data_IF_276137925022
#
_entry.id   IF_276137925022
#
_cell.length_a   1.000
_cell.length_b   1.000
_cell.length_c   1.000
_cell.angle_alpha   90.00
_cell.angle_beta   90.00
_cell.angle_gamma   90.00
#
_symmetry.space_group_name_H-M   'P 1'
#
loop_
_entity.id
_entity.type
_entity.pdbx_description
1 polymer ?
#
# COMPACT_ATOMS: atom_id res chain seq x y z
N UNK A 1 -6.65 28.30 -10.33
CA UNK A 1 -5.98 27.25 -9.20
C UNK A 1 -5.36 26.17 -9.54
N UNK A 2 -4.26 25.76 -8.80
CA UNK A 2 -3.68 24.06 -8.68
C UNK A 2 -4.45 23.75 -8.10
N UNK A 3 -4.89 22.06 -8.70
CA UNK A 3 -5.96 21.30 -8.03
C UNK A 3 -4.60 20.09 -7.79
N UNK A 4 -5.21 19.18 -6.93
CA UNK A 4 -4.42 17.57 -6.31
C UNK A 4 -5.65 16.92 -5.81
N UNK A 5 -5.25 15.95 -6.67
CA UNK A 5 -6.19 14.57 -6.40
C UNK A 5 -5.35 13.56 -5.68
N UNK A 6 -6.04 12.94 -4.59
CA UNK A 6 -5.53 11.54 -4.32
C UNK A 6 -6.48 10.55 -4.10
N UNK A 7 -5.91 9.86 -5.27
CA UNK A 7 -6.90 8.05 -5.05
C UNK A 7 -6.65 6.99 -3.82
N UNK A 8 -7.03 6.82 -3.06
CA UNK A 8 -6.61 6.04 -2.61
C UNK A 8 -7.27 4.37 -2.96
N UNK A 9 -6.41 3.33 -3.13
CA UNK A 9 -7.00 1.95 -3.39
C UNK A 9 -6.71 0.98 -2.71
N UNK A 10 -8.06 1.31 -1.84
CA UNK A 10 -8.58 0.14 -1.02
C UNK A 10 -7.93 -1.22 -0.62
N UNK A 11 -7.65 -2.30 0.17
CA UNK A 11 -6.97 -3.40 0.47
C UNK A 11 -5.55 -3.52 -0.62
N UNK A 12 -5.01 -2.47 -1.14
CA UNK A 12 -3.73 -2.37 -2.26
C UNK A 12 -2.17 -2.15 -1.69
N UNK A 13 -1.75 -3.06 -1.90
CA UNK A 13 0.14 -3.08 -1.72
C UNK A 13 0.53 -3.80 -2.04
N UNK A 14 1.97 -3.04 -2.32
CA UNK A 14 2.93 -3.19 -2.85
C UNK A 14 4.14 -3.87 -1.95
N UNK A 15 4.34 -5.38 -1.88
CA UNK A 15 4.95 -5.60 -1.44
C UNK A 15 5.14 -5.67 0.15
N UNK A 16 5.60 -6.49 1.14
CA UNK A 16 5.72 -6.27 2.59
C UNK A 16 6.31 -5.22 2.88
N UNK A 17 6.13 -4.62 4.19
CA UNK A 17 6.76 -4.02 4.69
C UNK A 17 7.75 -4.07 5.37
N UNK A 18 9.23 -3.47 5.85
CA UNK A 18 10.49 -4.44 6.40
C UNK A 18 10.39 -4.46 8.23
N UNK A 19 9.01 -4.23 8.60
CA UNK A 19 8.30 -4.55 9.67
C UNK A 19 7.13 -5.80 9.90
N UNK A 20 7.14 -5.78 8.85
CA UNK A 20 6.31 -7.42 8.43
C UNK A 20 5.97 -8.52 9.21
N UNK A 21 7.31 -9.10 9.99
CA UNK A 21 7.21 -10.03 10.77
C UNK A 21 6.66 -9.35 11.78
N UNK A 22 6.67 -8.27 12.92
CA UNK A 22 6.56 -7.87 13.77
C UNK A 22 5.19 -8.26 14.15
N UNK A 23 4.08 -7.87 12.72
CA UNK A 23 2.64 -8.52 12.72
C UNK A 23 2.13 -9.06 11.61
N UNK A 24 2.87 -10.32 11.75
CA UNK A 24 2.66 -11.93 10.73
C UNK A 24 2.63 -11.33 9.56
N UNK A 25 2.54 -10.23 8.97
CA UNK A 25 2.42 -10.31 7.45
C UNK A 25 3.52 -10.41 6.72
N UNK A 26 4.03 -11.31 6.75
CA UNK A 26 5.17 -11.84 5.89
C UNK A 26 4.70 -12.52 4.88
N UNK A 27 5.70 -11.77 3.73
CA UNK A 27 5.32 -12.37 2.23
C UNK A 27 4.11 -11.74 1.56
N UNK A 28 3.02 -10.81 2.76
CA UNK A 28 2.33 -9.83 1.89
C UNK A 28 2.45 -9.20 0.91
N UNK A 29 1.28 -8.85 -0.09
CA UNK A 29 2.10 -8.60 -1.59
C UNK A 29 0.82 -9.01 -2.77
N UNK A 30 -0.37 -8.02 -2.43
CA UNK A 30 -1.27 -7.88 -2.85
C UNK A 30 -1.17 -7.93 -4.32
N UNK A 31 -0.43 -6.85 -4.83
CA UNK A 31 -0.46 -6.49 -6.20
C UNK A 31 0.10 -7.89 -7.01
N UNK A 32 1.02 -8.29 -7.03
CA UNK A 32 1.75 -9.41 -7.60
C UNK A 32 0.94 -10.83 -7.15
N UNK A 33 0.25 -11.28 -6.02
CA UNK A 33 -0.27 -11.85 -5.55
C UNK A 33 -1.98 -12.06 -6.64
N UNK A 34 -2.46 -11.08 -6.53
CA UNK A 34 -3.60 -10.22 -7.64
C UNK A 34 -3.05 -10.86 -9.42
N UNK A 35 -2.10 -10.11 -9.25
CA UNK A 35 -1.18 -10.51 -10.60
C UNK A 35 -1.06 -12.33 -11.24
N UNK A 36 -0.87 -12.79 -10.69
CA UNK A 36 -0.62 -14.36 -10.54
C UNK A 36 -1.79 -14.90 -10.73
N UNK A 37 -2.71 -14.80 -9.24
CA UNK A 37 -4.00 -15.57 -9.44
C UNK A 37 -5.12 -15.47 -10.71
N UNK A 38 -4.75 -14.06 -11.45
CA UNK A 38 -5.45 -13.86 -12.57
C UNK A 38 -5.02 -14.02 -13.68
N UNK A 39 -3.49 -14.39 -13.76
CA UNK A 39 -2.81 -14.41 -15.03
C UNK A 39 -2.37 -13.40 -15.90
N UNK A 40 -2.46 -12.35 -15.03
CA UNK A 40 -1.35 -11.29 -15.51
C UNK A 40 -2.83 -9.95 -15.08
N UNK A 41 -2.46 -8.69 -15.15
CA UNK A 41 -3.11 -7.25 -15.05
C UNK A 41 -3.07 -6.91 -16.12
N UNK A 42 -4.01 -6.68 -16.79
CA UNK A 42 -4.56 -6.08 -17.59
C UNK A 42 -4.80 -4.17 -17.31
N UNK A 43 -3.85 -3.26 -17.21
CA UNK A 43 -4.18 -2.34 -16.66
C UNK A 43 -3.51 -1.56 -17.58
N UNK A 44 -4.22 -1.09 -18.76
CA UNK A 44 -2.89 -0.12 -19.87
C UNK A 44 -2.68 0.83 -19.55
N UNK A 45 -3.48 1.74 -18.83
CA UNK A 45 -3.51 3.42 -18.54
C UNK A 45 -2.47 3.34 -17.29
N UNK A 46 -2.27 2.26 -16.71
CA UNK A 46 -1.13 2.11 -15.22
C UNK A 46 -0.05 1.96 -15.86
N UNK A 47 -0.19 1.12 -16.88
CA UNK A 47 1.56 0.76 -17.46
C UNK A 47 1.94 2.01 -17.99
N UNK A 48 1.41 2.29 -18.57
CA UNK A 48 1.99 2.99 -19.85
C UNK A 48 2.39 4.79 -19.11
N UNK A 49 1.73 4.75 -17.47
CA UNK A 49 1.98 5.61 -16.59
C UNK A 49 3.23 5.10 -15.11
N UNK A 50 3.79 3.72 -16.23
CA UNK A 50 5.21 3.14 -15.09
C UNK A 50 3.96 2.84 -13.78
N UNK A 51 3.31 2.22 -13.75
CA UNK A 51 2.99 0.96 -12.36
C UNK A 51 4.04 -0.37 -12.23
N UNK A 52 4.39 -0.35 -13.54
CA UNK A 52 5.25 -1.63 -13.25
C UNK A 52 6.43 -1.35 -12.88
N UNK A 53 6.83 -0.40 -12.58
CA UNK A 53 8.03 0.14 -12.30
C UNK A 53 7.99 0.02 -10.44
N UNK A 54 7.35 -0.34 -9.72
CA UNK A 54 7.20 -0.38 -8.79
C UNK A 54 7.31 -1.61 -7.94
N UNK A 55 7.37 -2.62 -8.75
CA UNK A 55 7.59 -3.93 -8.45
C UNK A 55 7.26 -5.13 -9.82
N UNK A 56 7.88 -6.11 -9.87
CA UNK A 56 7.71 -6.93 -10.84
C UNK A 56 6.19 -7.59 -10.59
N UNK A 57 5.14 -7.24 -12.15
CA UNK A 57 4.01 -7.53 -11.86
C UNK A 57 3.66 -8.59 -13.18
N UNK A 58 2.99 -9.45 -13.28
CA UNK A 58 2.78 -10.12 -14.12
C UNK A 58 1.57 -9.62 -15.06
N UNK A 59 1.60 -8.96 -16.48
CA UNK A 59 0.79 -8.49 -17.14
C UNK A 59 0.66 -6.77 -17.08
N UNK A 60 1.94 -6.53 -16.47
CA UNK A 60 1.66 -4.83 -16.36
C UNK A 60 3.58 -4.84 -16.24
N UNK A 61 3.81 -4.55 -17.57
CA UNK A 61 5.65 -4.70 -17.88
C UNK A 61 5.80 -3.26 -17.64
N UNK A 62 7.13 -3.50 -16.43
CA UNK A 62 8.20 -1.95 -16.31
C UNK A 62 8.03 -1.02 -17.57
N UNK A 63 7.78 0.31 -17.47
CA UNK A 63 7.82 1.42 -18.29
C UNK A 63 9.19 3.07 -18.14
N UNK A 64 10.44 1.77 -18.70
CA UNK A 64 11.93 2.97 -18.14
C UNK A 64 11.19 4.25 -19.18
N UNK A 65 11.09 5.53 -18.40
CA UNK A 65 10.70 6.67 -19.36
C UNK A 65 9.41 7.03 -18.85
N UNK A 66 8.27 6.54 -18.61
CA UNK A 66 7.00 6.79 -18.17
C UNK A 66 6.80 8.19 -17.24
N UNK A 67 5.58 9.08 -17.60
CA UNK A 67 5.52 10.23 -17.43
C UNK A 67 5.26 10.65 -16.23
N UNK A 68 5.37 9.96 -15.22
CA UNK A 68 4.68 9.51 -14.45
C UNK A 68 5.73 8.93 -13.27
N UNK A 69 6.18 9.43 -11.75
CA UNK A 69 6.74 8.68 -10.82
C UNK A 69 6.24 7.85 -10.45
N UNK A 70 6.70 6.68 -10.29
CA UNK A 70 6.28 5.40 -9.83
C UNK A 70 7.25 5.23 -8.49
N UNK A 71 7.13 4.55 -7.17
CA UNK A 71 7.44 4.32 -6.22
C UNK A 71 6.83 3.52 -4.96
N UNK A 72 7.45 3.52 -4.24
CA UNK A 72 6.99 2.79 -2.34
C UNK A 72 7.11 3.82 -1.48
N UNK A 73 6.16 4.06 -0.18
CA UNK A 73 6.70 4.64 0.81
C UNK A 73 6.60 3.82 1.82
N UNK A 74 7.55 4.17 2.70
CA UNK A 74 7.55 3.43 4.22
C UNK A 74 6.84 4.53 5.21
N UNK A 75 5.66 3.59 6.07
CA UNK A 75 5.68 4.53 6.98
C UNK A 75 6.45 4.62 7.98
N UNK A 76 6.23 5.85 8.88
CA UNK A 76 7.17 6.45 9.97
C UNK A 76 5.93 6.42 11.01
N UNK A 77 4.58 5.92 10.86
CA UNK A 77 3.62 5.86 12.42
C UNK A 77 3.78 4.44 12.75
N UNK A 78 3.45 4.67 14.02
CA UNK A 78 3.33 3.32 14.93
C UNK A 78 2.12 2.75 14.67
N UNK A 79 1.88 0.90 14.33
CA UNK A 79 0.78 0.53 14.11
C UNK A 79 0.22 0.53 12.89
N UNK A 80 -0.57 -0.87 12.36
CA UNK A 80 -0.98 -0.97 11.28
C UNK A 80 -2.52 -1.04 10.75
N UNK A 81 -3.10 0.54 10.74
CA UNK A 81 -4.62 0.64 10.77
C UNK A 81 -4.77 1.57 9.55
N UNK A 82 -5.99 1.69 9.39
CA UNK A 82 -6.58 2.52 7.84
C UNK A 82 -6.57 3.50 8.87
N UNK A 83 -6.60 4.22 9.37
CA UNK A 83 -6.92 5.58 10.27
C UNK A 83 -6.00 6.38 10.36
N UNK A 84 -4.41 5.09 10.64
CA UNK A 84 -2.98 5.96 11.09
C UNK A 84 -2.98 6.06 9.67
N UNK A 85 -3.09 5.13 8.68
CA UNK A 85 -2.02 4.71 7.48
C UNK A 85 -2.95 6.65 6.42
N UNK A 86 -3.88 6.73 6.55
CA UNK A 86 -4.85 8.01 6.14
C UNK A 86 -4.19 9.15 6.50
N UNK A 87 -3.87 9.24 8.15
CA UNK A 87 -3.61 10.57 8.38
C UNK A 87 -1.89 11.22 8.44
N UNK A 88 -1.58 9.82 8.06
CA UNK A 88 0.27 10.07 7.72
C UNK A 88 -0.01 9.96 6.05
N UNK A 89 -0.76 9.63 5.23
CA UNK A 89 -0.65 10.94 3.80
C UNK A 89 -0.99 11.94 3.60
N UNK A 90 -1.70 12.75 5.07
CA UNK A 90 -2.14 13.88 4.76
C UNK A 90 -0.82 14.80 5.89
N UNK A 91 0.25 13.87 6.24
CA UNK A 91 1.03 14.29 6.94
C UNK A 91 1.31 14.32 8.19
N UNK A 92 0.59 13.67 9.22
CA UNK A 92 0.25 13.47 10.47
C UNK A 92 0.85 12.31 10.96
N UNK A 93 1.81 12.08 11.72
CA UNK A 93 2.61 10.86 11.90
C UNK A 93 2.40 10.49 13.77
N UNK A 94 1.48 9.54 13.93
CA UNK A 94 1.19 9.35 14.89
C UNK A 94 2.61 8.07 16.01
N UNK A 95 2.96 8.32 16.74
CA UNK A 95 4.33 7.88 17.58
C UNK A 95 3.92 6.84 18.25
N UNK A 96 2.61 7.02 18.51
CA UNK A 96 1.81 5.37 19.37
C UNK A 96 1.19 4.90 18.30
N UNK A 97 0.95 3.32 18.60
CA UNK A 97 -0.14 2.66 17.56
C UNK A 97 -1.22 2.88 18.67
N UNK A 98 -2.57 2.74 18.21
CA UNK A 98 -4.31 2.45 18.64
C UNK A 98 -4.16 1.45 19.41
N UNK A 99 -5.13 1.18 20.54
CA UNK A 99 -5.21 -0.06 21.33
C UNK A 99 -5.89 -0.90 20.08
N UNK A 100 -5.48 -2.48 20.46
CA UNK A 100 -6.35 -3.72 19.86
C UNK A 100 -6.82 -4.44 20.70
N UNK A 101 -7.93 -4.97 20.40
CA UNK A 101 -8.98 -5.41 21.41
C UNK A 101 -9.16 -7.02 20.36
N UNK A 102 -8.39 -7.83 20.27
CA UNK A 102 -8.33 -9.19 19.51
C UNK A 102 -9.57 -9.93 20.18
N UNK A 103 -9.70 -9.70 20.99
CA UNK A 103 -10.77 -10.89 21.75
C UNK A 103 -12.06 -10.14 22.15
N UNK A 104 -12.13 -9.05 21.94
CA UNK A 104 -13.30 -7.96 22.12
C UNK A 104 -12.89 -6.83 23.21
N UNK A 105 -13.63 -5.72 23.33
CA UNK A 105 -13.50 -4.71 24.44
C UNK A 105 -13.80 -5.15 25.69
N UNK A 106 -12.60 -5.06 26.55
CA UNK A 106 -12.81 -5.31 28.01
C UNK A 106 -13.89 -4.03 28.64
N UNK A 107 -14.67 -5.15 29.67
CA UNK A 107 -15.20 -4.33 30.47
C UNK A 107 -15.47 -2.57 30.64
N UNK A 108 -14.23 -2.04 31.03
CA UNK A 108 -13.69 -0.53 31.22
C UNK A 108 -13.57 0.10 30.19
N UNK A 109 -14.24 -0.01 28.97
CA UNK A 109 -13.56 0.63 27.62
C UNK A 109 -15.36 1.19 26.71
#
# INVERSE_FOLDING_TARGET
>A
MARACVIVLDAVGAGALPDAAEFGDEGSNTLANVARAVGGLDLPTLEALGFGNIEPLEGCAPQPGAPAVAGRLLERSKGKDTTIGHWELMGVVTPQALPTYPYGFPDDV
#
